data_IF_448830425465
#
_entry.id   IF_448830425465
#
_cell.length_a   1.000
_cell.length_b   1.000
_cell.length_c   1.000
_cell.angle_alpha   90.00
_cell.angle_beta   90.00
_cell.angle_gamma   90.00
#
_symmetry.space_group_name_H-M   'P 1'
#
loop_
_entity.id
_entity.type
_entity.pdbx_description
1 polymer ?
#
# COMPACT_ATOMS: atom_id res chain seq x y z
N UNK A 1 21.98 9.55 21.37
CA UNK A 1 21.37 10.86 20.11
C UNK A 1 20.56 10.29 19.61
N UNK A 2 19.48 9.82 19.69
CA UNK A 2 18.18 9.15 19.05
C UNK A 2 17.65 9.76 17.79
N UNK A 3 18.43 10.20 16.39
CA UNK A 3 18.27 10.68 15.70
C UNK A 3 16.95 10.59 14.85
N UNK A 4 16.21 11.46 14.72
CA UNK A 4 14.70 11.66 13.93
C UNK A 4 14.73 10.25 12.62
N UNK A 5 14.43 9.09 13.15
CA UNK A 5 14.15 8.36 11.89
C UNK A 5 13.50 8.56 11.35
N UNK A 6 13.59 8.83 9.54
CA UNK A 6 11.94 9.90 8.29
C UNK A 6 11.39 8.32 8.51
N UNK A 7 10.44 8.55 8.56
CA UNK A 7 8.76 7.05 8.14
C UNK A 7 8.78 7.96 7.28
N UNK A 8 8.79 6.92 6.05
CA UNK A 8 8.14 6.78 4.92
C UNK A 8 7.19 6.07 4.60
N UNK A 9 5.94 6.16 4.01
CA UNK A 9 4.69 5.46 3.65
C UNK A 9 5.08 4.77 2.41
N UNK A 10 5.12 3.44 2.12
CA UNK A 10 5.53 3.09 0.45
C UNK A 10 3.81 2.41 0.54
N UNK A 11 3.25 2.48 -0.53
CA UNK A 11 2.42 1.77 -1.45
C UNK A 11 2.72 0.34 -1.87
N UNK A 12 2.31 -0.69 -1.38
CA UNK A 12 2.99 -1.68 -1.34
C UNK A 12 1.82 -2.83 -1.79
N UNK A 13 2.13 -3.65 -2.86
CA UNK A 13 1.20 -4.52 -3.84
C UNK A 13 1.42 -5.91 -3.16
N UNK A 14 3.01 -6.07 -2.69
CA UNK A 14 2.85 -7.81 -2.37
C UNK A 14 4.17 -7.79 -3.69
N UNK A 15 4.22 -8.00 -4.59
CA UNK A 15 5.07 -7.75 -5.89
C UNK A 15 6.74 -7.90 -5.29
N UNK A 16 7.08 -8.23 -6.30
CA UNK A 16 8.68 -8.04 -5.93
C UNK A 16 9.52 -6.72 -6.18
N UNK A 17 8.96 -6.06 -6.49
CA UNK A 17 9.85 -4.45 -6.88
C UNK A 17 9.39 -4.16 -5.95
N UNK A 18 8.11 -3.90 -5.10
CA UNK A 18 7.77 -3.27 -3.83
C UNK A 18 8.53 -3.97 -2.72
N UNK A 19 8.79 -5.17 -2.74
CA UNK A 19 9.27 -5.46 -1.32
C UNK A 19 10.69 -5.44 -1.56
N UNK A 20 11.69 -5.39 -2.84
CA UNK A 20 13.05 -4.61 -2.57
C UNK A 20 13.32 -3.33 -2.55
N UNK A 21 12.28 -2.77 -2.92
CA UNK A 21 11.99 -1.13 -2.57
C UNK A 21 11.63 -0.95 -0.66
N UNK A 22 10.99 -1.81 -0.33
CA UNK A 22 10.95 -1.70 1.13
C UNK A 22 12.16 -1.99 1.96
N UNK A 23 12.92 -3.14 1.42
CA UNK A 23 13.82 -3.43 2.25
C UNK A 23 15.30 -2.35 1.82
N UNK A 24 15.26 -1.94 0.57
CA UNK A 24 16.39 -0.87 0.51
C UNK A 24 15.98 0.66 1.31
N UNK A 25 14.82 0.64 1.31
CA UNK A 25 14.07 1.98 2.49
C UNK A 25 14.97 1.42 4.00
N UNK A 26 14.43 0.32 4.03
CA UNK A 26 15.02 0.21 5.74
C UNK A 26 16.36 -0.26 5.51
N UNK A 27 17.27 -0.65 4.45
CA UNK A 27 18.64 -0.45 4.86
C UNK A 27 18.97 1.41 4.69
N UNK A 28 18.46 2.05 3.90
CA UNK A 28 19.00 3.55 4.26
C UNK A 28 18.34 3.87 5.43
N UNK A 29 17.74 3.39 6.37
CA UNK A 29 17.59 3.68 8.09
C UNK A 29 16.24 4.38 7.95
N UNK A 30 15.41 4.41 6.87
CA UNK A 30 13.97 4.86 7.56
C UNK A 30 13.15 4.05 7.89
N UNK A 31 11.79 4.04 8.71
CA UNK A 31 11.16 3.64 9.39
C UNK A 31 9.94 3.51 8.27
N UNK A 32 9.90 2.09 7.29
CA UNK A 32 8.81 2.46 6.78
C UNK A 32 7.83 1.60 6.85
N UNK A 33 6.31 2.49 6.69
CA UNK A 33 5.13 1.81 6.53
C UNK A 33 4.37 1.20 5.42
N UNK A 34 4.01 0.04 5.50
CA UNK A 34 3.70 -0.70 3.98
C UNK A 34 2.22 -0.27 4.08
N UNK A 35 1.59 0.34 3.06
CA UNK A 35 0.39 0.33 2.72
C UNK A 35 -0.47 -0.11 1.64
N UNK A 36 -1.38 -1.07 1.68
CA UNK A 36 -2.32 -1.84 0.71
C UNK A 36 -3.54 -1.34 0.57
N UNK A 37 -4.20 -1.00 -0.24
CA UNK A 37 -5.70 -0.78 -0.81
C UNK A 37 -6.18 -1.68 -1.94
N UNK A 38 -7.07 -2.19 -0.61
CA UNK A 38 -7.78 -3.74 -1.50
C UNK A 38 -9.36 -3.25 -2.23
N UNK A 39 -9.24 -2.89 -3.71
CA UNK A 39 -9.90 -2.32 -4.50
C UNK A 39 -10.89 -3.31 -5.06
N UNK A 40 -10.65 -4.54 -4.76
CA UNK A 40 -11.65 -5.64 -4.97
C UNK A 40 -10.56 -6.57 -5.67
N UNK A 41 -9.19 -6.51 -5.65
CA UNK A 41 -8.28 -7.73 -6.51
C UNK A 41 -8.34 -9.05 -5.19
N UNK A 42 -8.38 -9.87 -6.36
CA UNK A 42 -8.10 -11.07 -5.95
C UNK A 42 -6.80 -11.60 -5.56
N UNK A 43 -6.00 -11.13 -4.72
CA UNK A 43 -4.71 -11.24 -3.75
C UNK A 43 -4.50 -11.69 -2.73
N UNK A 44 -3.87 -12.15 -2.20
CA UNK A 44 -3.53 -12.66 -0.87
C UNK A 44 -2.95 -11.90 0.50
N UNK A 45 -3.67 -11.19 0.26
CA UNK A 45 -3.64 -9.55 1.37
C UNK A 45 -2.89 -10.46 3.03
N UNK A 46 -3.14 -11.57 3.49
CA UNK A 46 -2.83 -12.13 4.76
C UNK A 46 -1.05 -12.29 3.95
N UNK A 47 -0.82 -13.25 3.12
CA UNK A 47 0.70 -13.51 2.63
C UNK A 47 1.49 -12.26 2.37
N UNK A 48 1.00 -11.06 1.86
CA UNK A 48 1.60 -9.63 1.71
C UNK A 48 2.03 -9.05 2.63
N UNK A 49 0.86 -9.19 3.55
CA UNK A 49 0.80 -8.90 5.47
C UNK A 49 1.98 -9.69 6.08
N UNK A 50 2.30 -11.02 5.95
CA UNK A 50 3.31 -11.58 6.28
C UNK A 50 4.98 -11.44 5.84
N UNK A 51 4.95 -11.09 4.48
CA UNK A 51 5.69 -11.01 3.48
C UNK A 51 6.97 -9.21 3.86
N UNK A 52 5.88 -8.57 4.08
CA UNK A 52 6.10 -6.96 4.44
C UNK A 52 6.57 -6.67 5.47
N UNK A 53 5.81 -7.72 7.05
CA UNK A 53 6.37 -7.95 8.16
C UNK A 53 7.57 -8.59 8.51
N UNK A 54 7.71 -9.77 7.75
CA UNK A 54 9.54 -10.39 7.29
C UNK A 54 10.05 -9.53 6.88
N UNK A 55 10.03 -8.98 6.04
CA UNK A 55 10.96 -7.65 5.82
C UNK A 55 11.63 -6.85 6.16
N UNK A 56 10.66 -6.67 7.58
CA UNK A 56 10.98 -6.03 8.89
C UNK A 56 9.77 -3.81 8.34
N UNK A 57 8.75 -4.43 7.81
CA UNK A 57 7.89 -2.91 7.85
C UNK A 57 7.92 -2.71 9.36
N UNK A 58 7.47 -1.23 9.64
CA UNK A 58 7.13 -0.97 11.04
C UNK A 58 5.73 -1.32 11.05
N UNK A 59 4.92 -1.00 10.44
CA UNK A 59 3.40 -1.36 10.07
C UNK A 59 2.83 -1.60 8.79
N UNK A 60 1.93 -2.04 8.95
CA UNK A 60 1.06 -2.77 7.31
C UNK A 60 -0.13 -2.26 7.87
N UNK A 61 -0.74 -1.30 6.73
CA UNK A 61 -2.52 -0.87 6.83
C UNK A 61 -2.99 -1.92 5.09
N UNK A 62 -4.13 -2.14 5.72
CA UNK A 62 -4.68 -2.94 4.83
C UNK A 62 -5.78 -2.45 4.78
N UNK A 63 -6.73 -1.35 3.58
CA UNK A 63 -7.96 -0.69 3.73
C UNK A 63 -8.89 -1.06 2.37
N UNK A 64 -9.99 -1.54 3.01
CA UNK A 64 -11.06 -1.36 2.17
C UNK A 64 -11.58 -0.69 1.09
N UNK A 65 -10.75 -0.32 -0.49
CA UNK A 65 -11.28 0.90 -0.72
C UNK A 65 -12.12 0.49 -1.84
N UNK A 66 -12.91 -0.56 -1.92
CA UNK A 66 -13.71 -1.29 -3.06
C UNK A 66 -15.21 -0.33 -3.07
N UNK A 67 -15.63 0.34 -2.17
CA UNK A 67 -17.08 0.93 -2.13
C UNK A 67 -16.24 2.88 -2.97
N UNK A 68 -15.74 3.20 -2.42
CA UNK A 68 -14.71 4.33 -2.93
C UNK A 68 -14.36 4.60 -4.27
N UNK A 69 -14.07 3.57 -4.48
CA UNK A 69 -13.19 3.20 -6.23
C UNK A 69 -14.29 2.94 -7.17
N UNK A 70 -15.41 2.11 -6.55
CA UNK A 70 -16.64 2.21 -7.67
C UNK A 70 -17.39 3.56 -7.27
N UNK A 71 -17.51 4.56 -6.62
CA UNK A 71 -18.32 5.56 -6.45
C UNK A 71 -17.51 6.78 -7.13
N UNK A 72 -16.27 6.93 -6.66
CA UNK A 72 -15.18 7.76 -6.88
C UNK A 72 -14.41 7.89 -8.44
N UNK A 73 -13.95 7.19 -9.21
CA UNK A 73 -13.25 6.39 -10.06
C UNK A 73 -14.13 5.91 -10.76
N UNK A 74 -15.09 4.86 -10.93
CA UNK A 74 -16.11 4.30 -11.82
C UNK A 74 -17.12 4.90 -12.32
N UNK A 75 -17.89 5.27 -11.25
CA UNK A 75 -19.41 5.96 -11.31
C UNK A 75 -18.58 7.69 -11.56
N UNK A 76 -17.94 8.28 -11.36
CA UNK A 76 -17.57 9.35 -11.73
C UNK A 76 -17.07 9.47 -13.16
N UNK A 77 -16.11 8.43 -13.44
CA UNK A 77 -15.75 8.54 -14.89
C UNK A 77 -16.88 8.09 -16.11
N UNK A 78 -17.91 7.17 -15.34
CA UNK A 78 -19.11 6.87 -16.20
C UNK A 78 -19.99 7.79 -16.21
N UNK A 79 -20.37 8.79 -15.18
CA UNK A 79 -20.74 10.25 -15.38
C UNK A 79 -20.32 11.00 -16.04
N UNK A 80 -18.92 11.23 -16.00
CA UNK A 80 -18.35 12.57 -16.36
C UNK A 80 -18.34 12.18 -18.09
N UNK A 81 -18.01 10.96 -18.75
CA UNK A 81 -18.70 10.73 -20.02
C UNK A 81 -20.16 10.66 -20.62
N UNK A 82 -21.07 10.23 -19.50
CA UNK A 82 -22.65 10.22 -19.62
C UNK A 82 -23.11 11.69 -18.90
N UNK A 83 -22.99 12.74 -20.00
CA UNK A 83 -23.70 14.05 -19.26
C UNK A 83 -25.10 13.74 -18.66
N UNK A 84 -25.06 13.92 -17.28
CA UNK A 84 -26.00 14.10 -16.48
C UNK A 84 -26.06 15.13 -15.95
#
# INVERSE_FOLDING_TARGET
MSGDKKTVVLAYSGGLDTSCILLWLKEQGYDVIAFMADVGQEEDFEAARQKATKLGAKKIFIEDLKEEFCQRVHISSCASKCNL
#
